data_IF_777896059699
#
_entry.id   IF_777896059699
#
_cell.length_a   1.000
_cell.length_b   1.000
_cell.length_c   1.000
_cell.angle_alpha   90.00
_cell.angle_beta   90.00
_cell.angle_gamma   90.00
#
_symmetry.space_group_name_H-M   'P 1'
#
loop_
_entity.id
_entity.type
_entity.pdbx_description
1 polymer ?
#
# COMPACT_ATOMS: atom_id res chain seq x y z
N UNK A 1 10.66 -2.80 5.17
CA UNK A 1 9.64 -2.40 5.14
C UNK A 1 9.82 -1.24 3.79
N UNK A 2 8.53 -1.29 2.97
CA UNK A 2 8.71 0.20 1.98
C UNK A 2 8.38 1.52 2.02
N UNK A 3 9.20 1.78 2.93
CA UNK A 3 9.57 3.33 3.22
C UNK A 3 9.49 4.01 2.13
N UNK A 4 9.02 5.31 1.71
CA UNK A 4 8.78 6.43 0.53
C UNK A 4 8.68 5.49 -0.79
N UNK A 5 7.95 4.38 -0.89
CA UNK A 5 7.42 4.01 -2.04
C UNK A 5 5.86 4.63 -2.12
N UNK A 6 5.24 4.83 -1.21
CA UNK A 6 3.92 5.22 -1.36
C UNK A 6 3.68 6.61 -2.36
N UNK A 7 5.06 7.07 -1.81
CA UNK A 7 4.61 8.73 -2.72
C UNK A 7 4.68 8.43 -3.78
N UNK A 8 5.67 7.49 -3.80
CA UNK A 8 6.33 7.44 -6.01
C UNK A 8 5.20 6.59 -6.34
N UNK A 9 4.44 5.80 -5.95
CA UNK A 9 3.17 5.47 -6.72
C UNK A 9 2.57 5.88 -6.48
N UNK A 10 2.15 7.50 -5.48
CA UNK A 10 1.22 8.20 -5.55
C UNK A 10 1.05 9.33 -6.58
N UNK A 11 2.85 9.90 -6.71
CA UNK A 11 3.02 10.21 -8.12
C UNK A 11 2.90 9.91 -9.52
N UNK A 12 3.45 8.79 -9.73
CA UNK A 12 2.70 7.46 -10.58
C UNK A 12 1.51 7.86 -11.30
N UNK A 13 0.94 7.35 -10.12
CA UNK A 13 -1.02 7.05 -10.93
C UNK A 13 -1.29 8.21 -11.10
N UNK A 14 -0.85 9.80 -10.30
CA UNK A 14 -1.74 10.62 -10.74
C UNK A 14 -3.29 10.88 -10.20
N UNK A 15 -4.20 11.49 -10.47
CA UNK A 15 -4.93 12.00 -10.53
C UNK A 15 -5.80 10.76 -11.24
N UNK A 16 -6.85 10.39 -10.98
CA UNK A 16 -7.52 9.36 -12.15
C UNK A 16 -9.06 9.77 -11.98
N UNK A 17 -10.06 10.41 -13.00
CA UNK A 17 -11.05 10.57 -13.20
C UNK A 17 -11.52 9.36 -12.39
N UNK A 18 -12.60 10.17 -11.43
CA UNK A 18 -13.63 9.83 -10.97
C UNK A 18 -13.55 8.22 -9.67
N UNK A 19 -12.53 8.27 -9.46
CA UNK A 19 -11.39 7.40 -8.10
C UNK A 19 -10.71 8.09 -7.55
N UNK A 20 -10.60 8.22 -6.27
CA UNK A 20 -10.11 8.91 -5.29
C UNK A 20 -9.37 7.95 -4.61
N UNK A 21 -8.11 8.38 -4.46
CA UNK A 21 -6.88 7.12 -3.87
C UNK A 21 -6.45 7.35 -2.65
N UNK A 22 -6.58 6.80 -1.71
CA UNK A 22 -5.99 7.19 -0.61
C UNK A 22 -4.72 6.43 0.09
N UNK A 23 -3.69 7.02 -0.42
CA UNK A 23 -1.98 6.56 0.12
C UNK A 23 -1.74 6.31 1.27
N UNK A 24 -1.33 5.15 2.08
CA UNK A 24 -1.11 4.43 3.47
C UNK A 24 -0.16 4.00 3.64
N UNK A 25 1.20 4.60 4.55
CA UNK A 25 2.42 3.91 4.33
C UNK A 25 2.68 3.99 5.85
N UNK A 26 3.03 2.54 5.91
CA UNK A 26 3.58 1.70 7.22
C UNK A 26 4.91 2.32 7.81
N UNK A 27 4.90 2.76 9.04
CA UNK A 27 6.33 4.21 9.34
C UNK A 27 7.48 3.31 10.73
N UNK A 28 6.55 2.43 11.15
CA UNK A 28 7.06 1.79 12.19
C UNK A 28 6.95 2.55 13.11
N UNK A 29 8.01 2.99 14.40
CA UNK A 29 8.21 3.55 15.61
C UNK A 29 8.65 4.66 15.29
N UNK A 30 8.16 5.33 16.12
CA UNK A 30 8.62 7.21 16.14
C UNK A 30 7.23 8.31 15.76
N UNK A 31 6.62 7.87 15.38
CA UNK A 31 5.07 8.39 15.57
C UNK A 31 4.37 7.51 16.56
N UNK A 32 3.67 8.96 17.22
CA UNK A 32 2.13 8.61 18.08
C UNK A 32 0.94 8.32 17.17
N UNK A 33 0.22 9.11 16.17
CA UNK A 33 -0.40 9.03 15.47
C UNK A 33 -0.51 9.37 13.95
N UNK A 34 -1.51 9.06 13.21
CA UNK A 34 -1.10 9.46 11.84
C UNK A 34 -1.23 10.66 11.51
N UNK A 35 -0.48 10.52 10.77
CA UNK A 35 0.14 12.40 9.72
C UNK A 35 0.11 12.54 8.18
N UNK A 36 -0.56 12.95 7.90
CA UNK A 36 -0.53 13.04 6.05
C UNK A 36 0.82 14.09 5.67
N UNK A 37 1.29 13.64 5.14
CA UNK A 37 2.73 14.53 4.15
C UNK A 37 2.93 14.07 2.57
N UNK A 38 2.35 15.23 2.22
CA UNK A 38 2.06 15.02 1.00
C UNK A 38 0.95 14.64 0.16
N UNK A 39 1.09 13.21 -0.42
CA UNK A 39 -0.18 12.30 -0.78
C UNK A 39 -0.24 11.06 -0.06
N UNK A 40 0.87 11.30 0.93
CA UNK A 40 0.81 10.07 1.93
C UNK A 40 0.17 10.29 3.19
N UNK A 41 -0.97 9.34 4.30
CA UNK A 41 -0.95 8.81 5.15
C UNK A 41 0.36 8.05 6.10
N UNK A 42 1.35 8.57 6.61
CA UNK A 42 2.61 8.06 7.27
C UNK A 42 1.52 7.35 8.43
N UNK A 43 1.60 5.92 8.76
CA UNK A 43 0.43 5.09 9.97
C UNK A 43 1.66 4.38 10.76
N UNK A 44 1.67 4.94 11.86
CA UNK A 44 2.30 4.53 13.19
C UNK A 44 1.81 2.73 13.17
N UNK A 45 2.96 2.21 13.23
CA UNK A 45 2.86 0.33 13.88
C UNK A 45 4.03 0.10 14.72
N UNK A 46 3.72 -0.70 16.15
CA UNK A 46 4.55 -1.12 16.96
C UNK A 46 4.98 -2.64 16.42
N UNK A 47 3.94 -3.67 15.81
CA UNK A 47 4.09 -4.60 15.62
C UNK A 47 2.81 -4.82 14.13
N UNK A 48 2.64 -6.70 13.68
CA UNK A 48 1.79 -6.58 12.74
C UNK A 48 0.72 -6.37 13.54
N UNK A 49 0.42 -6.57 14.55
CA UNK A 49 -1.31 -6.55 15.27
C UNK A 49 -1.71 -5.18 14.97
N UNK A 50 -0.92 -3.79 14.80
CA UNK A 50 -1.38 -2.65 14.73
C UNK A 50 -1.60 -2.33 13.37
N UNK A 51 -1.01 -3.05 12.01
CA UNK A 51 -1.00 -3.30 10.93
C UNK A 51 -2.38 -3.97 10.08
N UNK A 52 -2.60 -5.04 11.03
CA UNK A 52 -3.90 -5.83 10.96
C UNK A 52 -5.33 -4.75 11.62
N UNK A 53 -5.04 -4.16 12.62
CA UNK A 53 -6.28 -2.87 12.84
C UNK A 53 -6.55 -2.07 12.38
N UNK A 54 -5.17 -1.79 11.54
CA UNK A 54 -5.31 -0.55 10.36
C UNK A 54 -6.38 -1.09 9.26
N UNK A 55 -5.92 -2.15 8.68
CA UNK A 55 -6.47 -3.01 7.56
C UNK A 55 -8.04 -3.24 7.71
N UNK A 56 -7.97 -3.72 8.56
CA UNK A 56 -9.32 -4.06 9.36
C UNK A 56 -10.15 -2.55 9.41
N UNK A 57 -10.11 -1.78 9.75
CA UNK A 57 -10.31 -0.17 10.07
C UNK A 57 -10.79 0.32 8.44
N UNK A 58 -9.98 0.55 7.57
CA UNK A 58 -9.69 1.21 6.45
C UNK A 58 -10.79 -0.01 5.37
N UNK A 59 -10.91 -1.44 5.85
CA UNK A 59 -11.83 -2.14 4.89
C UNK A 59 -13.11 -2.13 5.12
N UNK A 60 -13.32 -1.73 6.20
CA UNK A 60 -14.81 -1.68 6.60
C UNK A 60 -15.30 -0.19 5.96
N UNK A 61 -14.19 0.79 4.92
CA UNK A 61 -14.60 1.85 4.37
C UNK A 61 -15.02 1.87 2.95
N UNK A 62 -13.87 1.13 2.84
CA UNK A 62 -13.04 1.59 1.28
C UNK A 62 -12.49 -0.28 0.95
N UNK A 63 -12.42 -0.25 0.04
CA UNK A 63 -11.46 -1.64 -0.76
C UNK A 63 -10.40 -1.20 -0.31
N UNK A 64 -9.58 -2.00 0.38
CA UNK A 64 -8.05 -2.10 0.66
C UNK A 64 -7.20 -2.59 -0.42
N UNK A 65 -5.74 -2.28 -0.79
CA UNK A 65 -4.63 -3.04 -1.41
C UNK A 65 -3.73 -2.67 -0.86
N UNK A 66 -3.16 -3.30 -0.10
CA UNK A 66 -2.37 -3.82 0.66
C UNK A 66 -0.54 -4.47 0.18
N UNK A 67 -0.20 -3.91 0.04
CA UNK A 67 1.53 -4.35 -0.59
C UNK A 67 2.53 -4.28 0.38
N UNK A 68 2.92 -5.57 0.74
CA UNK A 68 4.18 -5.96 1.88
C UNK A 68 5.28 -6.98 1.42
N UNK A 69 6.49 -6.83 1.85
CA UNK A 69 7.63 -7.60 1.26
C UNK A 69 7.87 -8.75 2.78
N UNK A 70 7.37 -9.11 3.35
CA UNK A 70 6.87 -9.92 4.79
C UNK A 70 5.76 -10.81 4.13
N UNK A 71 6.13 -12.14 4.11
CA UNK A 71 5.46 -13.52 3.89
C UNK A 71 4.66 -13.78 4.62
N UNK A 72 5.03 -13.56 6.01
CA UNK A 72 4.30 -13.75 7.01
C UNK A 72 3.06 -12.77 7.21
N UNK A 73 3.61 -11.47 7.31
CA UNK A 73 2.34 -10.49 7.17
C UNK A 73 1.03 -10.69 5.94
N UNK A 74 1.87 -11.08 4.77
CA UNK A 74 0.72 -11.12 3.91
C UNK A 74 -0.14 -12.30 4.12
N UNK A 75 0.78 -13.38 4.50
CA UNK A 75 -0.26 -14.44 4.52
C UNK A 75 -1.55 -14.50 6.08
N UNK A 76 -1.18 -13.46 6.81
CA UNK A 76 -1.83 -13.25 8.03
C UNK A 76 -3.19 -12.51 7.48
N UNK A 77 -2.73 -11.38 6.40
CA UNK A 77 -3.54 -10.27 6.05
C UNK A 77 -4.41 -10.85 5.05
N UNK A 78 -4.24 -11.90 4.56
CA UNK A 78 -4.97 -12.43 3.33
C UNK A 78 -6.24 -12.50 3.83
N UNK A 79 -6.80 -12.95 5.12
CA UNK A 79 -7.73 -13.41 5.69
C UNK A 79 -8.48 -12.53 6.21
N UNK A 80 -8.62 -11.31 5.72
CA UNK A 80 -9.17 -9.86 6.37
C UNK A 80 -9.79 -9.73 4.97
N UNK A 81 -11.40 -9.65 4.91
CA UNK A 81 -12.25 -9.34 4.02
C UNK A 81 -12.40 -8.08 3.75
N UNK A 82 -12.23 -7.85 2.12
CA UNK A 82 -12.05 -6.43 1.61
C UNK A 82 -10.61 -5.85 1.20
N UNK A 83 -9.77 -6.82 1.84
CA UNK A 83 -8.03 -6.46 1.63
C UNK A 83 -7.83 -7.21 0.60
N UNK A 84 -7.07 -6.82 -0.50
CA UNK A 84 -6.56 -7.21 -1.43
C UNK A 84 -4.81 -7.49 -1.28
N UNK A 85 -4.16 -8.46 -0.81
CA UNK A 85 -2.74 -8.48 -0.73
C UNK A 85 -1.92 -8.83 -1.25
N UNK A 86 -0.78 -8.09 -1.80
CA UNK A 86 0.19 -8.27 -2.77
C UNK A 86 1.63 -8.63 -1.77
N UNK A 87 1.89 -9.42 -1.54
CA UNK A 87 3.20 -10.04 -1.23
C UNK A 87 4.71 -9.84 -2.56
N UNK A 88 5.25 -8.74 -2.21
CA UNK A 88 6.01 -7.58 -3.51
C UNK A 88 7.23 -8.25 -2.10
N UNK A 89 7.78 -9.02 -2.38
CA UNK A 89 9.44 -8.77 -1.59
C UNK A 89 10.22 -7.99 -2.46
N UNK A 90 11.06 -6.73 -1.81
CA UNK A 90 12.31 -5.68 -2.36
C UNK A 90 13.26 -6.52 -3.10
N UNK A 91 13.89 -7.97 -2.25
CA UNK A 91 14.98 -8.33 -3.00
C UNK A 91 14.70 -9.57 -4.41
N UNK A 92 13.70 -9.24 -4.97
CA UNK A 92 13.22 -9.92 -6.07
C UNK A 92 12.49 -9.17 -7.10
N UNK A 93 13.33 -7.96 -7.11
CA UNK A 93 12.85 -6.51 -8.40
C UNK A 93 14.54 -6.42 -8.38
N UNK A 94 14.65 -5.93 -9.09
CA UNK A 94 16.23 -5.13 -9.76
C UNK A 94 16.18 -4.12 -9.46
N UNK A 95 15.69 -3.15 -8.26
CA UNK A 95 15.39 -1.93 -7.55
C UNK A 95 14.06 -1.57 -7.63
N UNK A 96 14.19 -0.05 -6.96
CA UNK A 96 13.31 0.33 -6.14
C UNK A 96 12.21 0.92 -6.91
N UNK A 97 12.49 1.28 -8.10
CA UNK A 97 11.98 1.67 -9.53
C UNK A 97 10.95 0.53 -9.86
N UNK A 98 11.72 -0.61 -10.09
CA UNK A 98 10.52 -1.82 -10.87
C UNK A 98 9.81 -2.29 -10.15
N UNK A 99 10.41 -2.07 -8.72
CA UNK A 99 8.83 -2.39 -7.35
C UNK A 99 7.61 -1.26 -7.61
N UNK A 100 8.11 0.09 -7.60
CA UNK A 100 7.15 0.54 -7.98
C UNK A 100 6.34 0.60 -9.07
N UNK A 101 6.78 0.75 -10.35
CA UNK A 101 6.15 -0.12 -11.90
C UNK A 101 5.12 -1.22 -11.56
N UNK A 102 5.83 -2.14 -10.44
CA UNK A 102 5.21 -3.45 -10.03
C UNK A 102 3.58 -3.21 -9.57
N UNK A 103 3.77 -2.38 -8.79
CA UNK A 103 2.76 -1.74 -7.77
C UNK A 103 1.58 -0.79 -8.38
N UNK A 104 2.59 -0.05 -9.39
CA UNK A 104 1.43 1.10 -10.11
C UNK A 104 0.68 -0.02 -11.52
N UNK A 105 1.22 -0.94 -11.98
CA UNK A 105 0.57 -2.14 -12.81
C UNK A 105 -0.75 -2.79 -12.20
N UNK A 106 -0.45 -3.41 -10.82
CA UNK A 106 -1.43 -4.00 -9.91
C UNK A 106 -2.48 -2.81 -9.71
N UNK A 107 -2.34 -1.24 -9.54
CA UNK A 107 -3.20 -0.47 -8.56
C UNK A 107 -4.24 -0.36 -10.65
N UNK A 108 -3.33 -0.01 -11.67
CA UNK A 108 -3.99 0.41 -12.92
C UNK A 108 -4.86 -0.89 -13.10
N UNK A 109 -4.71 -2.14 -13.34
CA UNK A 109 -5.87 -3.38 -13.47
C UNK A 109 -6.78 -3.35 -12.46
N UNK A 110 -6.78 -3.13 -11.26
CA UNK A 110 -7.64 -2.90 -9.86
C UNK A 110 -8.70 -1.90 -10.45
N UNK A 111 -8.15 -0.66 -11.00
CA UNK A 111 -8.72 0.74 -11.51
C UNK A 111 -9.52 0.68 -13.03
N UNK A 112 -8.99 -0.30 -13.65
CA UNK A 112 -9.66 -0.85 -15.00
C UNK A 112 -9.34 -0.13 -15.94
N UNK A 113 -7.98 1.09 -15.50
CA UNK A 113 -7.04 1.88 -16.95
C UNK A 113 -6.35 1.11 -17.55
N UNK A 114 -6.39 1.22 -19.19
CA UNK A 114 -5.64 0.47 -19.63
C UNK A 114 -4.32 1.23 -19.38
N UNK A 115 -2.85 -0.20 -19.40
CA UNK A 115 -1.86 -0.01 -19.49
C UNK A 115 -1.71 0.67 -20.65
N UNK A 116 -1.06 1.81 -20.06
CA UNK A 116 -0.24 2.90 -21.41
C UNK A 116 1.41 1.97 -21.87
N UNK A 117 1.16 1.70 -23.15
CA UNK A 117 2.16 0.92 -23.66
C UNK A 117 3.24 1.70 -23.57
#
# INVERSE_FOLDING_TARGET
MYKGFAELVAREIGEIDNVVLEYHEIVGRGLEKPVKVGYVYKQPARDDYDIFKLLKSLSGQCNVVFFTGDKKLANQCMMIKGVHVYYVPPGEYGGKELVVEHMVKILRQIIGQPLAV
#
